data_IF_402125061204
#
_entry.id   IF_402125061204
#
_cell.length_a   1.000
_cell.length_b   1.000
_cell.length_c   1.000
_cell.angle_alpha   90.00
_cell.angle_beta   90.00
_cell.angle_gamma   90.00
#
_symmetry.space_group_name_H-M   'P 1'
#
loop_
_entity.id
_entity.type
_entity.pdbx_description
1 polymer ?
#
# COMPACT_ATOMS: atom_id res chain seq x y z
N UNK A 1 12.81 -26.72 23.19
CA UNK A 1 11.38 -27.39 22.95
C UNK A 1 12.34 -28.39 22.11
N UNK A 2 11.18 -29.73 21.75
CA UNK A 2 11.94 -30.81 21.66
C UNK A 2 12.23 -30.81 20.11
N UNK A 3 11.85 -30.16 19.37
CA UNK A 3 11.51 -29.74 18.04
C UNK A 3 11.75 -28.02 17.70
N UNK A 4 12.28 -27.41 16.18
CA UNK A 4 11.92 -25.99 16.16
C UNK A 4 10.40 -25.84 16.05
N UNK A 5 10.12 -24.44 16.59
CA UNK A 5 9.02 -24.19 16.15
C UNK A 5 8.81 -24.07 14.35
N UNK A 6 7.56 -24.65 14.41
CA UNK A 6 6.71 -24.44 12.82
C UNK A 6 5.85 -23.37 12.74
N UNK A 7 6.19 -22.63 11.91
CA UNK A 7 5.05 -21.29 11.61
C UNK A 7 4.98 -21.68 9.64
N UNK A 8 3.43 -21.45 9.97
CA UNK A 8 2.98 -21.55 8.37
C UNK A 8 2.64 -20.31 8.64
N UNK A 9 3.48 -19.82 7.15
CA UNK A 9 3.13 -18.61 6.32
C UNK A 9 2.30 -18.58 4.96
N UNK A 10 1.17 -17.71 4.97
CA UNK A 10 0.44 -17.68 3.81
C UNK A 10 0.46 -16.69 3.02
N UNK A 11 0.82 -16.61 1.81
CA UNK A 11 0.61 -14.85 0.93
C UNK A 11 0.03 -15.78 -0.94
N UNK A 12 -0.53 -14.59 -1.02
CA UNK A 12 -1.49 -14.83 -2.02
C UNK A 12 -0.80 -13.72 -3.54
N UNK A 13 -0.09 -12.93 -2.93
CA UNK A 13 0.22 -11.68 -3.69
C UNK A 13 1.52 -11.21 -3.53
N UNK A 14 2.21 -10.52 -4.03
CA UNK A 14 3.41 -9.99 -4.28
C UNK A 14 3.63 -9.31 -3.07
N UNK A 15 2.93 -8.28 -2.53
CA UNK A 15 2.38 -7.55 -1.13
C UNK A 15 2.83 -7.97 0.01
N UNK A 16 1.85 -9.44 -0.07
CA UNK A 16 1.97 -10.51 1.19
C UNK A 16 2.95 -11.19 0.84
N UNK A 17 3.79 -11.61 -0.26
CA UNK A 17 4.98 -12.32 0.12
C UNK A 17 5.96 -11.40 0.70
N UNK A 18 6.15 -10.11 0.14
CA UNK A 18 7.44 -9.19 1.06
C UNK A 18 6.98 -9.19 2.62
N UNK A 19 5.39 -9.04 3.02
CA UNK A 19 5.14 -9.17 4.81
C UNK A 19 5.93 -10.52 5.42
N UNK A 20 5.62 -11.35 4.41
CA UNK A 20 5.83 -12.82 4.89
C UNK A 20 7.22 -13.10 5.05
N UNK A 21 8.32 -12.75 4.18
CA UNK A 21 9.70 -12.73 3.82
C UNK A 21 9.92 -12.01 5.21
N UNK A 22 9.28 -10.45 5.39
CA UNK A 22 10.35 -9.69 6.40
C UNK A 22 9.96 -10.53 7.79
N UNK A 23 8.96 -10.57 8.02
CA UNK A 23 8.27 -11.57 9.22
C UNK A 23 9.11 -12.67 9.45
N UNK A 24 9.39 -13.28 8.49
CA UNK A 24 10.29 -14.67 8.56
C UNK A 24 11.74 -14.53 8.85
N UNK A 25 12.00 -13.50 8.00
CA UNK A 25 13.32 -12.83 8.50
C UNK A 25 13.56 -12.73 10.00
N UNK A 26 12.73 -11.72 10.44
CA UNK A 26 12.39 -11.06 12.24
C UNK A 26 12.88 -12.21 12.97
N UNK A 27 11.66 -13.46 12.84
CA UNK A 27 11.52 -14.69 12.91
C UNK A 27 13.09 -15.51 14.02
N UNK A 28 13.69 -15.82 12.22
CA UNK A 28 14.92 -16.22 12.34
C UNK A 28 16.10 -15.72 12.61
N UNK A 29 16.09 -14.42 12.49
CA UNK A 29 16.97 -13.63 13.49
C UNK A 29 16.80 -13.92 15.13
N UNK A 30 15.72 -13.95 15.45
CA UNK A 30 15.59 -14.25 16.84
C UNK A 30 16.01 -15.38 17.64
N UNK A 31 15.58 -16.14 16.61
CA UNK A 31 14.92 -17.69 17.00
C UNK A 31 16.09 -18.63 16.28
N UNK A 32 17.23 -18.29 15.61
CA UNK A 32 17.83 -19.14 14.58
C UNK A 32 17.43 -20.58 14.08
N UNK A 33 17.91 -21.38 14.41
CA UNK A 33 17.80 -23.18 14.51
C UNK A 33 16.38 -23.11 15.16
N UNK A 34 15.88 -22.91 16.22
CA UNK A 34 14.84 -23.10 16.83
C UNK A 34 13.53 -22.60 16.18
N UNK A 35 13.54 -21.74 15.05
CA UNK A 35 12.17 -21.72 13.64
C UNK A 35 12.41 -22.22 12.61
N UNK A 36 11.53 -22.75 12.15
CA UNK A 36 11.37 -23.25 10.58
C UNK A 36 9.55 -22.70 9.43
N UNK A 37 9.95 -23.02 8.69
CA UNK A 37 8.80 -22.27 8.20
C UNK A 37 8.47 -23.21 6.65
N UNK A 38 6.87 -22.68 7.14
CA UNK A 38 5.86 -23.83 5.69
C UNK A 38 5.33 -23.09 4.73
N UNK A 39 4.64 -23.12 4.22
CA UNK A 39 3.45 -22.76 3.53
C UNK A 39 3.14 -22.23 2.30
N UNK A 40 2.92 -20.82 1.88
CA UNK A 40 2.27 -20.78 0.43
C UNK A 40 2.78 -19.26 0.34
N UNK A 41 3.59 -18.81 -0.65
CA UNK A 41 4.60 -17.80 -1.01
C UNK A 41 4.79 -16.85 -2.52
N UNK A 42 5.56 -16.15 -2.40
CA UNK A 42 6.44 -15.96 -3.54
C UNK A 42 8.04 -15.96 -3.31
N UNK A 43 9.06 -15.41 -4.83
CA UNK A 43 10.16 -15.40 -4.40
C UNK A 43 10.63 -14.87 -3.22
N UNK A 44 10.05 -13.71 -2.24
CA UNK A 44 10.85 -13.56 -1.24
C UNK A 44 10.67 -14.16 -0.36
N UNK A 45 9.51 -14.86 -0.16
CA UNK A 45 9.07 -15.83 1.20
C UNK A 45 10.03 -17.20 1.00
N UNK A 46 10.50 -17.44 -0.16
CA UNK A 46 10.79 -18.97 -0.85
C UNK A 46 12.69 -18.98 -0.07
N UNK A 47 12.92 -17.30 -0.48
CA UNK A 47 14.30 -16.88 -0.32
C UNK A 47 14.44 -16.81 1.62
N UNK A 48 13.36 -16.82 2.51
CA UNK A 48 13.19 -17.19 3.73
C UNK A 48 13.07 -18.99 4.38
N UNK A 49 13.18 -19.41 3.20
CA UNK A 49 12.66 -20.74 3.36
C UNK A 49 11.94 -21.73 3.20
N UNK A 50 10.60 -20.66 2.68
CA UNK A 50 9.29 -20.90 2.34
C UNK A 50 9.05 -21.61 0.91
N UNK A 51 9.06 -23.33 1.12
CA UNK A 51 8.66 -23.87 -0.26
C UNK A 51 7.10 -23.76 -0.32
N UNK A 52 6.54 -23.00 -1.62
CA UNK A 52 5.37 -22.63 -1.73
C UNK A 52 4.96 -23.78 -2.88
N UNK A 53 4.02 -24.92 -2.57
CA UNK A 53 3.33 -26.07 -3.31
C UNK A 53 2.54 -25.76 -4.72
N UNK A 54 2.64 -24.32 -5.07
CA UNK A 54 2.47 -23.66 -6.61
C UNK A 54 2.48 -21.79 -6.71
N UNK A 55 2.80 -21.88 -7.75
CA UNK A 55 2.47 -20.30 -7.73
C UNK A 55 1.68 -19.16 -7.38
N UNK A 56 2.32 -18.38 -6.50
CA UNK A 56 1.49 -17.44 -6.05
C UNK A 56 1.21 -16.37 -7.17
N UNK A 57 1.81 -16.43 -8.32
CA UNK A 57 1.21 -15.30 -9.44
C UNK A 57 -0.24 -15.67 -10.32
N UNK A 58 -0.18 -16.98 -10.25
CA UNK A 58 -2.10 -17.80 -10.42
C UNK A 58 -2.72 -17.39 -9.80
N UNK A 59 -2.78 -16.62 -8.74
CA UNK A 59 -3.52 -16.05 -7.64
C UNK A 59 -3.59 -14.80 -7.96
N UNK A 60 -2.99 -13.76 -8.31
CA UNK A 60 -2.63 -12.19 -8.45
C UNK A 60 -3.07 -12.35 -9.45
N UNK A 61 -3.47 -12.66 -10.56
CA UNK A 61 -3.88 -12.36 -11.87
C UNK A 61 -5.70 -12.18 -11.74
N UNK A 62 -5.86 -12.97 -10.48
CA UNK A 62 -7.73 -12.99 -10.75
C UNK A 62 -8.36 -12.35 -10.23
N UNK A 63 -7.37 -11.10 -9.36
CA UNK A 63 -7.86 -9.71 -8.84
C UNK A 63 -8.43 -8.95 -9.43
N UNK A 64 -8.40 -9.35 -10.90
CA UNK A 64 -8.27 -7.98 -12.15
C UNK A 64 -9.38 -8.90 -13.19
N UNK A 65 -9.46 -10.33 -13.17
CA UNK A 65 -9.95 -10.93 -14.27
C UNK A 65 -10.72 -12.31 -13.99
N UNK A 66 -12.60 -12.23 -14.20
CA UNK A 66 -12.90 -13.33 -13.89
C UNK A 66 -13.35 -13.88 -13.06
N UNK A 67 -14.77 -13.91 -12.53
CA UNK A 67 -14.72 -14.30 -10.70
C UNK A 67 -15.47 -15.82 -11.13
N UNK A 68 -15.29 -16.22 -12.06
CA UNK A 68 -16.15 -18.01 -12.07
C UNK A 68 -15.21 -18.72 -12.23
N UNK A 69 -14.07 -18.79 -13.38
CA UNK A 69 -12.92 -19.82 -13.26
C UNK A 69 -11.85 -19.27 -12.16
N UNK A 70 -11.52 -18.27 -11.83
CA UNK A 70 -11.36 -18.03 -10.93
C UNK A 70 -10.95 -18.64 -9.77
N UNK A 71 -12.28 -19.20 -9.09
CA UNK A 71 -13.19 -19.74 -8.40
C UNK A 71 -13.14 -20.99 -7.70
N UNK A 72 -12.86 -21.77 -9.08
CA UNK A 72 -12.58 -23.41 -9.26
C UNK A 72 -10.98 -23.20 -8.82
N UNK A 73 -10.03 -22.81 -9.56
CA UNK A 73 -8.93 -22.37 -9.04
C UNK A 73 -8.64 -22.13 -7.51
N UNK A 74 -8.83 -21.28 -6.81
CA UNK A 74 -9.19 -20.39 -5.52
C UNK A 74 -9.64 -21.95 -4.26
N UNK A 75 -10.26 -22.20 -4.93
CA UNK A 75 -10.47 -23.74 -3.88
C UNK A 75 -9.80 -24.62 -4.06
N UNK A 76 -9.35 -25.01 -5.33
CA UNK A 76 -8.07 -26.17 -5.20
C UNK A 76 -7.06 -25.11 -4.56
N UNK A 77 -6.39 -24.14 -4.58
CA UNK A 77 -5.27 -23.49 -3.75
C UNK A 77 -5.62 -23.78 -2.24
N UNK A 78 -6.52 -23.50 -1.91
CA UNK A 78 -7.21 -23.90 -0.48
C UNK A 78 -6.93 -25.20 -0.21
N UNK A 79 -7.17 -26.00 -0.77
CA UNK A 79 -7.27 -27.74 -0.60
C UNK A 79 -5.84 -27.80 -0.35
N UNK A 80 -5.13 -27.40 -1.29
CA UNK A 80 -3.56 -27.84 -1.63
C UNK A 80 -2.70 -27.15 -0.40
N UNK A 81 -3.34 -25.67 0.23
CA UNK A 81 -2.52 -25.17 1.28
C UNK A 81 -3.40 -26.09 2.35
N UNK A 82 -4.59 -26.42 2.75
CA UNK A 82 -5.05 -26.97 3.64
C UNK A 82 -3.86 -28.53 3.91
N UNK A 83 -3.76 -29.20 2.70
CA UNK A 83 -3.40 -30.39 2.81
C UNK A 83 -1.58 -30.22 3.05
N UNK A 84 -1.47 -29.07 2.72
CA UNK A 84 0.01 -28.81 3.21
C UNK A 84 -0.16 -29.03 4.85
N UNK A 85 -0.89 -27.90 5.47
CA UNK A 85 -0.73 -27.66 6.91
C UNK A 85 -0.98 -29.11 7.69
N UNK A 86 -1.94 -30.00 7.07
CA UNK A 86 -1.96 -31.03 7.57
C UNK A 86 -1.05 -31.92 8.06
N UNK A 87 -0.38 -31.99 6.72
CA UNK A 87 0.61 -32.75 6.71
C UNK A 87 1.61 -32.57 7.50
N UNK A 88 2.16 -30.94 7.33
CA UNK A 88 3.15 -30.36 8.45
C UNK A 88 2.62 -29.90 9.81
N UNK A 89 1.73 -29.80 10.13
CA UNK A 89 1.29 -29.88 11.79
C UNK A 89 1.71 -28.46 12.29
N UNK A 90 1.57 -27.06 11.88
CA UNK A 90 2.44 -26.31 11.94
C UNK A 90 2.08 -26.05 13.35
N UNK A 91 2.58 -25.20 14.58
CA UNK A 91 2.37 -24.62 15.61
C UNK A 91 1.34 -23.15 15.58
N UNK A 92 1.19 -22.50 14.33
CA UNK A 92 0.70 -21.91 13.97
C UNK A 92 0.94 -21.44 12.61
N UNK A 93 -0.34 -20.75 11.86
CA UNK A 93 -0.83 -20.49 10.73
C UNK A 93 -1.01 -18.77 10.78
N UNK A 94 0.11 -17.81 10.04
CA UNK A 94 -0.12 -16.40 9.96
C UNK A 94 -0.40 -16.08 8.56
N UNK A 95 -1.85 -15.66 8.11
CA UNK A 95 -2.56 -15.16 7.03
C UNK A 95 -2.20 -13.98 6.46
N UNK A 96 -1.89 -14.16 5.25
CA UNK A 96 -1.03 -12.67 4.54
C UNK A 96 -2.10 -11.85 3.99
N UNK A 97 -2.60 -10.70 4.10
CA UNK A 97 -3.48 -9.98 3.04
C UNK A 97 -4.48 -11.03 2.58
N UNK A 98 -4.74 -10.45 1.64
CA UNK A 98 -5.52 -11.42 0.09
C UNK A 98 -6.99 -12.11 1.15
N UNK A 99 -7.62 -10.77 1.15
CA UNK A 99 -9.09 -11.77 2.12
C UNK A 99 -9.74 -12.59 1.04
N UNK A 100 -9.57 -13.06 0.15
CA UNK A 100 -10.71 -13.72 -1.06
C UNK A 100 -10.07 -15.25 -0.51
N UNK A 101 -8.49 -15.16 -0.62
CA UNK A 101 -7.62 -16.41 -0.26
C UNK A 101 -7.84 -16.49 1.23
N UNK A 102 -7.46 -16.10 1.80
CA UNK A 102 -7.00 -16.07 3.21
C UNK A 102 -8.27 -16.47 4.18
N UNK A 103 -8.83 -15.93 3.91
CA UNK A 103 -10.39 -16.15 4.64
C UNK A 103 -10.76 -17.58 4.48
N UNK A 104 -10.73 -17.92 3.19
CA UNK A 104 -10.88 -19.56 3.10
C UNK A 104 -10.19 -20.34 3.15
N UNK A 105 -8.91 -20.44 3.33
CA UNK A 105 -8.08 -21.01 4.07
C UNK A 105 -8.14 -21.11 5.64
N UNK A 106 -8.33 -19.92 6.47
CA UNK A 106 -8.71 -19.73 7.60
C UNK A 106 -9.82 -20.86 7.73
N UNK A 107 -11.22 -20.56 7.23
CA UNK A 107 -12.18 -21.43 7.85
C UNK A 107 -12.35 -22.88 7.39
N UNK A 108 -11.40 -23.42 6.08
CA UNK A 108 -10.88 -24.86 5.93
C UNK A 108 -10.23 -25.15 6.95
N UNK A 109 -9.13 -24.74 7.29
CA UNK A 109 -7.56 -25.00 8.77
C UNK A 109 -8.83 -24.66 9.85
N UNK A 110 -9.72 -24.02 10.34
CA UNK A 110 -10.79 -24.38 11.58
C UNK A 110 -11.47 -25.37 11.62
N UNK A 111 -11.87 -26.09 10.75
CA UNK A 111 -12.36 -27.51 11.24
C UNK A 111 -11.70 -28.67 10.93
N UNK A 112 -10.37 -28.67 10.47
CA UNK A 112 -9.26 -29.89 10.35
C UNK A 112 -8.43 -29.56 11.07
N UNK A 113 -7.82 -28.41 11.47
CA UNK A 113 -6.83 -27.93 13.22
C UNK A 113 -7.17 -27.04 14.07
N UNK A 114 -8.05 -27.45 14.87
CA UNK A 114 -8.99 -26.39 15.39
C UNK A 114 -8.41 -25.75 16.70
N UNK A 115 -7.24 -26.25 17.12
CA UNK A 115 -6.03 -25.88 18.13
C UNK A 115 -5.07 -25.27 17.75
N UNK A 116 -5.01 -24.82 16.00
CA UNK A 116 -3.87 -24.74 15.98
C UNK A 116 -4.05 -22.79 15.91
N UNK A 117 -3.21 -22.19 16.17
CA UNK A 117 -3.91 -20.52 16.14
C UNK A 117 -3.82 -19.70 14.45
N UNK A 118 -4.65 -19.40 14.64
CA UNK A 118 -4.69 -18.86 13.38
C UNK A 118 -4.78 -17.14 13.17
N UNK A 119 -3.60 -16.98 12.77
CA UNK A 119 -3.27 -14.85 13.07
C UNK A 119 -3.08 -14.32 11.50
N UNK A 120 -4.52 -13.40 11.64
CA UNK A 120 -4.68 -12.58 10.31
C UNK A 120 -3.25 -11.56 10.71
N UNK A 121 -2.43 -11.55 9.18
CA UNK A 121 -1.46 -10.54 8.98
C UNK A 121 -2.33 -9.90 7.71
N UNK A 122 -2.46 -7.84 8.19
CA UNK A 122 -2.99 -7.42 7.20
C UNK A 122 -4.85 -7.49 7.40
N UNK A 123 -5.24 -6.92 7.79
CA UNK A 123 -6.61 -6.91 7.81
C UNK A 123 -7.39 -6.59 7.00
N UNK A 124 -9.03 -6.77 6.53
CA UNK A 124 -9.61 -6.03 5.39
C UNK A 124 -9.85 -4.81 5.58
N UNK A 125 -10.07 -3.15 4.86
CA UNK A 125 -10.23 -1.91 4.70
C UNK A 125 -11.79 -1.81 5.33
N UNK A 126 -11.85 -2.73 5.93
CA UNK A 126 -13.46 -2.28 6.78
C UNK A 126 -14.16 -1.13 6.82
N UNK A 127 -13.30 -0.15 7.30
CA UNK A 127 -13.67 1.23 7.42
C UNK A 127 -13.91 1.96 6.13
N UNK A 128 -13.43 1.64 5.42
CA UNK A 128 -13.69 1.83 3.46
C UNK A 128 -14.92 0.98 2.77
N UNK A 129 -15.14 -0.36 3.33
CA UNK A 129 -15.88 -0.77 3.05
C UNK A 129 -16.42 -2.23 3.25
N UNK A 130 -17.82 -2.37 3.05
CA UNK A 130 -18.10 -3.81 3.68
C UNK A 130 -17.58 -4.11 5.24
N UNK A 131 -18.54 -3.76 6.24
CA UNK A 131 -17.73 -3.35 7.70
C UNK A 131 -18.06 -4.94 8.13
N UNK A 132 -19.29 -5.61 7.99
CA UNK A 132 -19.70 -6.81 7.84
C UNK A 132 -18.24 -8.10 7.78
N UNK A 133 -16.86 -7.97 7.21
CA UNK A 133 -15.95 -8.56 7.05
C UNK A 133 -14.99 -8.64 8.22
N UNK A 134 -15.46 -7.30 9.41
CA UNK A 134 -14.85 -7.70 10.89
C UNK A 134 -15.26 -8.83 11.40
N UNK A 135 -17.09 -8.69 11.47
CA UNK A 135 -17.27 -10.13 11.72
C UNK A 135 -16.88 -11.39 11.39
N UNK A 136 -16.82 -11.26 10.02
CA UNK A 136 -16.40 -12.90 9.50
C UNK A 136 -14.59 -13.27 9.69
N UNK A 137 -14.16 -12.26 10.35
CA UNK A 137 -12.74 -12.64 10.03
C UNK A 137 -12.56 -12.52 11.84
N UNK A 138 -13.14 -11.92 13.04
CA UNK A 138 -13.18 -12.18 14.37
C UNK A 138 -13.77 -13.66 14.77
N UNK A 139 -14.45 -14.33 13.43
CA UNK A 139 -15.14 -16.06 14.12
C UNK A 139 -13.96 -16.66 13.14
N UNK A 140 -13.00 -16.19 12.78
CA UNK A 140 -12.22 -17.10 11.68
C UNK A 140 -10.75 -17.30 11.99
N UNK A 141 -10.02 -16.37 12.82
CA UNK A 141 -8.72 -15.94 13.40
C UNK A 141 -8.74 -15.51 14.62
N UNK A 142 -7.83 -16.58 15.51
CA UNK A 142 -7.64 -15.99 16.69
C UNK A 142 -7.15 -14.67 17.54
N UNK A 143 -6.15 -13.87 15.87
CA UNK A 143 -5.63 -12.78 16.20
C UNK A 143 -5.28 -11.98 15.17
N UNK A 144 -5.35 -10.51 14.90
CA UNK A 144 -5.10 -9.69 13.94
C UNK A 144 -3.55 -8.85 14.39
N UNK A 145 -3.02 -8.71 12.91
CA UNK A 145 -1.73 -8.08 12.42
C UNK A 145 -2.26 -6.78 12.45
N UNK A 146 -2.71 -5.87 12.20
CA UNK A 146 -3.41 -4.80 11.78
C UNK A 146 -2.31 -3.53 11.50
N UNK A 147 -2.14 -3.23 10.12
CA UNK A 147 -1.16 -1.96 10.23
C UNK A 147 -1.33 -0.38 10.82
N UNK A 148 -2.56 -0.30 10.63
CA UNK A 148 -2.97 1.01 11.17
C UNK A 148 -3.73 0.72 12.57
N UNK A 149 -3.46 2.19 13.58
CA UNK A 149 -4.50 2.04 14.85
C UNK A 149 -5.77 2.16 14.51
N UNK A 150 -6.17 3.11 13.15
CA UNK A 150 -7.61 3.13 13.11
C UNK A 150 -8.02 1.85 12.72
N UNK A 151 -7.60 1.27 12.50
CA UNK A 151 -8.22 0.04 11.35
C UNK A 151 -8.64 -1.37 13.14
N UNK A 152 -7.88 -0.89 14.13
CA UNK A 152 -7.67 -1.95 14.82
C UNK A 152 -9.23 -1.91 16.13
N UNK A 153 -9.79 -0.93 16.20
CA UNK A 153 -11.42 -0.87 16.64
C UNK A 153 -12.47 -1.01 15.87
N UNK A 154 -12.18 -1.07 14.67
CA UNK A 154 -13.01 -2.27 13.57
C UNK A 154 -13.09 -4.01 13.80
N UNK A 155 -12.34 -4.37 14.45
CA UNK A 155 -12.14 -5.83 14.94
C UNK A 155 -12.20 -6.02 15.93
N UNK A 156 -11.58 -4.79 17.08
CA UNK A 156 -11.31 -5.29 18.11
C UNK A 156 -13.15 -5.20 19.08
N UNK A 157 -14.13 -4.78 18.27
CA UNK A 157 -15.92 -4.30 18.83
C UNK A 157 -16.39 -5.46 18.55
N UNK A 158 -15.79 -6.69 17.34
CA UNK A 158 -16.18 -7.96 17.30
C UNK A 158 -15.58 -8.97 17.71
N UNK A 159 -15.06 -8.78 19.00
CA UNK A 159 -13.93 -9.67 19.83
C UNK A 159 -12.58 -10.45 19.46
N UNK A 160 -12.63 -9.78 18.12
CA UNK A 160 -10.74 -10.02 17.65
C UNK A 160 -9.96 -9.13 18.42
N UNK A 161 -8.63 -10.10 19.15
CA UNK A 161 -7.37 -9.41 19.42
C UNK A 161 -6.67 -9.15 18.29
N UNK A 162 -6.40 -7.52 18.29
CA UNK A 162 -5.18 -7.40 17.71
C UNK A 162 -4.29 -6.50 18.08
N UNK A 163 -3.30 -6.55 17.10
CA UNK A 163 -1.88 -5.79 17.61
C UNK A 163 -1.85 -5.00 16.31
N UNK A 164 -1.42 -3.52 16.05
CA UNK A 164 -0.87 -2.68 15.10
C UNK A 164 0.37 -2.66 15.47
N UNK A 165 1.12 -3.23 14.49
CA UNK A 165 2.39 -3.26 13.72
C UNK A 165 3.00 -2.36 12.70
N UNK A 166 1.97 -1.01 12.50
CA UNK A 166 2.96 -0.82 11.29
C UNK A 166 2.66 -0.84 10.13
N UNK A 167 3.14 -0.07 9.35
CA UNK A 167 3.30 -0.36 7.84
C UNK A 167 4.60 -0.27 6.87
N UNK A 168 5.11 -1.05 6.49
CA UNK A 168 6.56 -0.93 5.85
C UNK A 168 6.86 0.70 5.26
N UNK A 169 5.47 0.82 4.25
CA UNK A 169 5.16 1.88 3.63
C UNK A 169 5.76 3.38 4.25
N UNK A 170 5.56 3.41 5.88
CA UNK A 170 6.12 4.53 6.22
C UNK A 170 7.91 4.42 6.81
N UNK A 171 8.35 3.10 6.37
CA UNK A 171 10.02 3.21 6.61
C UNK A 171 10.82 3.45 5.69
N UNK A 172 10.20 3.81 4.35
CA UNK A 172 11.00 4.58 3.38
C UNK A 172 12.19 5.47 3.74
N UNK A 173 13.47 5.02 3.32
CA UNK A 173 14.41 5.37 3.78
C UNK A 173 14.40 6.50 2.92
N UNK A 174 14.74 7.77 3.02
CA UNK A 174 14.95 9.23 2.27
C UNK A 174 16.13 9.73 2.44
N UNK A 175 17.25 9.36 3.34
CA UNK A 175 18.41 9.73 3.81
C UNK A 175 18.93 10.16 2.79
N UNK A 176 19.18 9.35 1.47
CA UNK A 176 20.14 9.48 0.69
C UNK A 176 19.83 10.67 -0.56
N UNK A 177 18.15 11.04 -0.36
CA UNK A 177 17.75 11.95 -1.37
C UNK A 177 17.83 13.46 -1.10
N UNK A 178 18.44 14.07 -2.34
CA UNK A 178 18.47 15.17 -2.37
C UNK A 178 17.81 15.87 -3.38
N UNK A 179 17.24 16.93 -3.24
CA UNK A 179 16.15 18.35 -4.05
C UNK A 179 17.13 18.87 -4.60
N UNK A 180 18.46 19.31 -4.06
CA UNK A 180 19.00 20.49 -4.32
C UNK A 180 19.77 19.95 -5.99
N UNK A 181 20.38 18.42 -5.37
CA UNK A 181 20.90 17.75 -6.35
C UNK A 181 20.14 17.22 -7.72
N UNK A 182 18.75 17.27 -7.84
CA UNK A 182 18.12 16.71 -8.69
C UNK A 182 18.03 17.91 -9.38
N UNK A 183 17.98 19.41 -9.07
CA UNK A 183 17.41 20.28 -9.49
C UNK A 183 18.55 21.07 -10.51
N UNK A 184 19.83 21.10 -10.12
CA UNK A 184 21.10 21.53 -10.60
C UNK A 184 21.43 20.55 -11.81
N UNK A 185 21.32 18.92 -11.67
CA UNK A 185 21.23 18.22 -12.55
C UNK A 185 20.25 18.34 -13.99
N UNK A 186 19.13 18.81 -13.92
CA UNK A 186 18.64 19.39 -14.38
C UNK A 186 18.08 20.48 -15.00
N UNK A 187 19.31 21.57 -14.48
CA UNK A 187 19.17 22.93 -15.03
C UNK A 187 18.17 23.71 -14.15
N UNK A 188 17.17 23.24 -13.50
CA UNK A 188 15.82 23.95 -12.61
C UNK A 188 16.68 25.26 -11.77
N UNK A 189 16.46 26.32 -12.11
CA UNK A 189 16.73 27.24 -10.98
C UNK A 189 16.44 26.79 -9.42
N UNK A 190 17.00 27.42 -8.26
CA UNK A 190 17.14 26.90 -7.05
C UNK A 190 15.59 27.58 -6.32
N UNK A 191 15.22 28.80 -7.22
CA UNK A 191 14.04 29.49 -6.89
C UNK A 191 12.68 29.22 -8.00
N UNK A 192 13.17 28.64 -8.82
CA UNK A 192 11.93 28.44 -10.17
C UNK A 192 10.89 27.22 -9.15
N UNK A 193 9.93 27.84 -9.10
CA UNK A 193 8.23 26.61 -8.69
C UNK A 193 8.73 25.76 -9.93
N UNK A 194 8.57 24.30 -8.74
CA UNK A 194 8.55 22.99 -9.26
C UNK A 194 7.43 22.13 -9.26
N UNK A 195 6.35 21.67 -10.25
CA UNK A 195 5.55 21.01 -10.04
C UNK A 195 5.51 19.13 -10.40
N UNK A 196 5.80 18.52 -9.48
CA UNK A 196 5.85 16.61 -9.79
C UNK A 196 4.32 16.79 -9.92
N UNK A 197 4.35 15.86 -11.32
CA UNK A 197 3.68 15.31 -11.52
C UNK A 197 4.08 13.74 -11.40
N UNK A 198 3.03 12.36 -11.20
CA UNK A 198 2.68 11.19 -10.55
C UNK A 198 1.55 10.60 -11.05
N UNK A 199 1.44 10.07 -12.55
CA UNK A 199 -0.02 9.97 -13.12
C UNK A 199 -0.49 8.62 -12.52
N UNK A 200 0.75 7.64 -11.91
CA UNK A 200 0.28 6.29 -11.52
C UNK A 200 1.23 5.60 -11.93
N UNK A 201 0.87 4.17 -11.50
CA UNK A 201 1.73 2.78 -11.75
C UNK A 201 1.34 1.95 -12.56
N UNK A 202 -0.26 2.14 -12.88
CA UNK A 202 -0.59 1.47 -13.86
C UNK A 202 -1.18 1.95 -15.08
N UNK A 203 -1.28 0.95 -16.40
CA UNK A 203 -1.70 1.37 -17.32
C UNK A 203 -3.03 2.21 -17.65
N UNK A 204 -4.08 1.91 -16.68
CA UNK A 204 -5.32 2.57 -16.70
C UNK A 204 -5.49 3.65 -16.14
N UNK A 205 -4.34 3.69 -14.95
CA UNK A 205 -4.32 4.91 -14.80
C UNK A 205 -3.66 6.25 -15.49
N UNK A 206 -2.46 5.54 -15.95
CA UNK A 206 -1.98 6.48 -17.29
C UNK A 206 -2.99 7.06 -18.02
N UNK A 207 -3.55 6.17 -18.70
CA UNK A 207 -4.66 6.58 -20.11
C UNK A 207 -5.74 7.23 -19.51
N UNK A 208 -6.25 7.60 -18.50
CA UNK A 208 -7.08 8.28 -17.76
C UNK A 208 -7.00 9.54 -17.32
N UNK A 209 -5.26 9.59 -16.46
CA UNK A 209 -5.10 10.61 -15.98
C UNK A 209 -3.77 11.69 -16.28
N UNK A 210 -3.43 11.11 -17.22
CA UNK A 210 -2.39 11.88 -18.19
C UNK A 210 -2.91 13.00 -18.91
N UNK A 211 -3.93 12.56 -19.66
CA UNK A 211 -4.77 13.87 -20.14
C UNK A 211 -5.61 14.92 -19.54
N UNK A 212 -5.55 14.53 -18.38
CA UNK A 212 -6.11 15.84 -17.17
C UNK A 212 -4.99 16.16 -16.78
N UNK A 213 -3.95 15.76 -16.24
CA UNK A 213 -2.67 16.13 -15.84
C UNK A 213 -1.86 17.17 -16.85
N UNK A 214 -1.88 16.85 -18.13
CA UNK A 214 -1.94 17.53 -19.27
C UNK A 214 -2.59 18.82 -19.43
N UNK A 215 -3.59 18.75 -19.38
CA UNK A 215 -4.49 20.27 -19.84
C UNK A 215 -4.23 20.96 -18.29
N UNK A 216 -4.15 20.06 -17.17
CA UNK A 216 -4.00 21.39 -15.79
C UNK A 216 -2.46 21.91 -15.97
N UNK A 217 -1.30 21.29 -16.21
CA UNK A 217 -0.39 21.53 -16.34
C UNK A 217 -0.27 22.58 -17.57
N UNK A 218 -1.00 22.74 -19.00
CA UNK A 218 -1.01 23.66 -19.90
C UNK A 218 -1.59 25.00 -19.13
N UNK A 219 -3.00 24.37 -18.55
CA UNK A 219 -3.24 26.06 -17.86
C UNK A 219 -2.83 26.55 -16.44
N UNK A 220 -1.58 26.05 -15.78
CA UNK A 220 -0.86 26.64 -14.94
C UNK A 220 0.53 27.62 -15.49
N UNK A 221 0.92 26.64 -16.70
CA UNK A 221 1.89 27.17 -17.36
C UNK A 221 1.48 28.71 -18.27
N UNK A 222 0.35 28.72 -18.04
CA UNK A 222 -0.69 29.32 -19.28
C UNK A 222 -0.35 30.91 -18.16
N UNK A 223 -0.78 30.76 -16.81
CA UNK A 223 -0.24 32.09 -15.95
C UNK A 223 0.66 31.97 -15.43
N UNK A 224 1.59 30.74 -14.68
CA UNK A 224 3.15 30.84 -14.35
C UNK A 224 3.66 30.47 -15.63
N UNK A 225 4.75 30.74 -16.65
CA UNK A 225 5.46 30.65 -17.66
C UNK A 225 6.44 29.81 -17.17
N UNK A 226 7.49 29.95 -16.03
CA UNK A 226 8.63 29.73 -15.14
C UNK A 226 8.49 28.74 -14.96
N UNK A 227 7.33 27.92 -14.47
CA UNK A 227 6.95 26.73 -13.92
C UNK A 227 7.82 25.71 -14.43
N UNK A 228 8.35 24.97 -13.58
CA UNK A 228 9.05 23.57 -14.47
C UNK A 228 7.89 22.77 -13.69
N UNK A 229 8.86 21.21 -14.77
CA UNK A 229 7.30 20.14 -14.53
C UNK A 229 8.46 19.10 -14.40
N UNK A 230 8.15 17.97 -13.33
CA UNK A 230 8.83 16.55 -13.45
C UNK A 230 7.82 15.74 -13.44
N UNK A 231 8.12 14.96 -14.45
CA UNK A 231 7.16 13.60 -14.58
C UNK A 231 7.64 12.36 -14.07
N UNK A 232 7.33 11.53 -12.48
CA UNK A 232 7.74 10.32 -12.75
C UNK A 232 6.90 9.09 -13.33
N UNK A 233 7.98 8.20 -13.95
CA UNK A 233 7.66 7.30 -14.57
C UNK A 233 7.74 6.16 -13.95
N UNK A 234 6.92 5.41 -13.34
CA UNK A 234 7.16 4.03 -12.50
C UNK A 234 7.56 3.16 -13.60
N UNK A 235 8.06 1.89 -13.48
CA UNK A 235 8.62 1.48 -13.82
C UNK A 235 8.26 0.60 -15.20
N UNK A 236 7.00 -0.11 -14.55
CA UNK A 236 5.61 -0.79 -15.10
C UNK A 236 5.06 0.19 -16.73
N UNK A 237 5.22 1.74 -16.40
CA UNK A 237 4.30 2.05 -17.49
C UNK A 237 5.77 3.43 -18.06
N UNK A 238 6.55 3.26 -17.68
CA UNK A 238 7.79 4.41 -18.35
C UNK A 238 7.55 5.20 -19.62
N UNK A 239 7.60 3.53 -20.42
CA UNK A 239 7.35 3.82 -21.92
C UNK A 239 6.42 5.02 -22.45
N UNK A 240 5.17 4.02 -21.70
CA UNK A 240 4.22 5.15 -22.18
C UNK A 240 4.24 6.42 -21.93
N UNK A 241 4.16 6.65 -20.39
CA UNK A 241 4.51 8.04 -19.71
C UNK A 241 5.58 8.78 -20.69
N UNK A 242 7.06 8.13 -21.03
CA UNK A 242 7.71 9.05 -21.70
C UNK A 242 6.92 9.31 -22.93
N UNK A 243 6.10 8.49 -23.97
CA UNK A 243 5.63 9.01 -25.26
C UNK A 243 4.57 10.38 -25.11
N UNK A 244 3.91 10.12 -23.76
CA UNK A 244 3.22 11.39 -24.04
C UNK A 244 3.47 12.26 -23.02
N UNK A 245 4.65 12.43 -22.45
CA UNK A 245 5.08 13.36 -22.12
C UNK A 245 5.83 14.08 -22.96
N UNK A 246 6.75 13.21 -23.56
CA UNK A 246 7.03 13.56 -25.08
C UNK A 246 6.47 14.49 -26.13
N UNK A 247 4.92 14.37 -25.91
CA UNK A 247 4.03 14.68 -27.15
C UNK A 247 3.87 16.33 -26.14
N UNK A 248 3.93 16.85 -25.00
CA UNK A 248 3.42 17.92 -24.94
C UNK A 248 3.96 19.33 -25.00
N UNK A 249 3.20 20.05 -25.11
CA UNK A 249 3.38 21.27 -25.82
C UNK A 249 4.67 22.14 -25.00
N UNK A 250 5.23 22.01 -24.14
CA UNK A 250 6.01 22.33 -22.87
C UNK A 250 7.17 21.12 -22.39
N UNK A 251 8.36 21.63 -22.40
CA UNK A 251 9.62 21.01 -21.95
C UNK A 251 8.53 20.89 -20.33
N UNK A 252 9.11 19.06 -20.03
CA UNK A 252 8.94 18.44 -18.86
C UNK A 252 10.18 17.46 -18.34
N UNK A 253 10.47 17.57 -17.02
CA UNK A 253 11.68 16.75 -16.77
C UNK A 253 11.26 15.34 -16.61
N UNK A 254 11.25 14.44 -17.49
CA UNK A 254 11.12 13.14 -17.09
C UNK A 254 12.20 12.23 -16.02
N UNK A 255 11.31 12.10 -14.81
CA UNK A 255 11.92 10.71 -13.80
C UNK A 255 11.94 9.40 -13.56
N UNK A 256 12.92 9.04 -13.70
CA UNK A 256 13.56 7.83 -13.41
C UNK A 256 12.99 7.51 -12.14
N UNK A 257 12.34 5.76 -11.63
CA UNK A 257 11.86 5.16 -10.34
C UNK A 257 13.23 5.58 -9.80
N UNK A 258 14.70 5.54 -9.76
CA UNK A 258 15.41 5.66 -9.29
C UNK A 258 15.70 7.17 -8.60
N UNK A 259 15.39 8.71 -9.52
CA UNK A 259 15.48 9.60 -9.32
C UNK A 259 14.09 10.37 -8.54
N UNK A 260 13.49 9.06 -8.17
CA UNK A 260 11.77 9.50 -7.99
C UNK A 260 11.73 10.67 -6.10
N UNK A 261 12.91 10.10 -5.50
CA UNK A 261 12.85 10.82 -4.36
C UNK A 261 13.83 11.94 -4.24
N UNK A 262 14.84 12.17 -4.61
CA UNK A 262 15.22 13.39 -4.90
C UNK A 262 14.23 14.11 -5.28
N UNK A 263 13.37 14.02 -6.67
CA UNK A 263 12.34 14.85 -7.33
C UNK A 263 11.16 15.11 -6.62
N UNK A 264 10.71 14.08 -5.39
CA UNK A 264 9.79 14.46 -4.09
C UNK A 264 10.48 15.58 -3.10
N UNK A 265 11.51 14.99 -2.81
CA UNK A 265 12.26 16.58 -2.28
C UNK A 265 12.51 17.88 -2.83
N UNK A 266 12.96 17.93 -4.03
CA UNK A 266 12.71 19.11 -5.24
C UNK A 266 11.32 19.92 -5.12
N UNK A 267 10.53 19.27 -5.09
CA UNK A 267 9.13 19.40 -5.60
C UNK A 267 8.50 20.94 -4.45
N UNK A 268 8.13 21.73 -5.52
CA UNK A 268 7.02 22.43 -4.18
C UNK A 268 5.64 21.83 -4.25
N UNK A 269 5.02 21.90 -5.17
CA UNK A 269 4.13 20.76 -4.97
C UNK A 269 3.95 19.64 -6.06
N UNK A 270 2.93 19.06 -5.41
CA UNK A 270 3.06 17.42 -6.38
C UNK A 270 1.60 17.26 -6.43
N UNK A 271 1.65 16.81 -7.93
CA UNK A 271 -0.04 16.36 -8.51
C UNK A 271 -0.13 15.19 -9.24
N UNK A 272 -0.93 14.44 -7.87
CA UNK A 272 -0.45 12.75 -7.66
C UNK A 272 -1.74 11.59 -8.27
N UNK A 273 -2.15 10.86 -8.40
CA UNK A 273 -2.98 9.52 -8.08
C UNK A 273 -2.67 9.41 -6.56
N UNK A 274 -4.06 8.71 -6.41
CA UNK A 274 -3.63 8.14 -5.16
C UNK A 274 -3.55 6.64 -4.91
N UNK A 275 -2.36 6.41 -3.83
CA UNK A 275 -1.87 5.01 -3.56
C UNK A 275 -0.60 5.49 -2.18
N UNK A 276 0.05 4.49 -2.79
CA UNK A 276 1.34 4.08 -1.84
C UNK A 276 2.15 5.11 -1.79
N UNK A 277 2.51 6.38 -3.31
CA UNK A 277 3.08 7.69 -3.64
C UNK A 277 2.75 8.27 -2.72
N UNK A 278 1.11 8.78 -2.25
CA UNK A 278 0.86 10.12 -1.47
C UNK A 278 1.49 9.72 0.01
N UNK A 279 1.62 8.27 0.34
CA UNK A 279 2.64 8.74 1.63
C UNK A 279 4.07 9.09 1.62
N UNK A 280 4.70 8.46 0.22
CA UNK A 280 5.75 8.59 0.11
C UNK A 280 5.89 10.47 -0.22
N UNK A 281 4.90 10.77 -0.87
CA UNK A 281 5.32 12.55 -0.83
C UNK A 281 4.92 13.06 0.55
N UNK A 282 4.07 12.64 1.03
CA UNK A 282 4.12 12.96 2.51
C UNK A 282 5.43 12.87 3.51
N UNK A 283 5.86 11.87 3.07
CA UNK A 283 7.46 11.52 4.14
C UNK A 283 8.58 12.36 3.64
N UNK A 284 8.54 12.56 2.20
CA UNK A 284 8.93 13.62 2.01
C UNK A 284 8.82 15.46 2.01
N UNK A 285 7.95 15.69 2.80
CA UNK A 285 7.27 16.58 2.91
C UNK A 285 6.99 17.47 1.78
N UNK A 286 6.30 16.98 0.80
CA UNK A 286 5.98 17.92 -0.45
C UNK A 286 4.22 17.76 -0.69
N UNK A 287 3.91 19.63 -0.38
CA UNK A 287 2.57 19.18 0.22
C UNK A 287 2.15 18.28 -1.73
N UNK A 288 0.50 18.66 -1.48
CA UNK A 288 0.01 17.83 -2.67
C UNK A 288 -1.11 17.83 -3.05
N UNK A 289 -1.56 17.64 -4.04
CA UNK A 289 -3.27 17.72 -4.67
C UNK A 289 -3.42 16.12 -5.20
N UNK A 290 -4.63 15.14 -5.24
CA UNK A 290 -4.68 14.08 -5.55
C UNK A 290 -5.96 14.15 -6.39
N UNK A 291 -5.68 13.57 -7.52
CA UNK A 291 -6.57 13.05 -8.59
C UNK A 291 -6.69 12.07 -8.80
N UNK A 292 -7.81 11.47 -9.02
CA UNK A 292 -8.41 9.68 -9.17
C UNK A 292 -9.10 9.44 -10.51
N UNK A 293 -9.09 8.85 -11.08
CA UNK A 293 -10.22 8.13 -12.06
C UNK A 293 -10.08 7.07 -12.36
N UNK A 294 -10.62 6.22 -11.87
CA UNK A 294 -11.27 4.54 -12.54
C UNK A 294 -12.32 4.44 -13.54
N UNK A 295 -12.80 3.35 -14.15
CA UNK A 295 -13.93 3.23 -15.04
C UNK A 295 -15.54 3.30 -14.43
N UNK A 296 -15.72 4.17 -15.23
CA UNK A 296 -17.33 4.32 -15.49
C UNK A 296 -18.22 3.29 -14.50
N UNK A 297 -18.22 2.36 -15.28
CA UNK A 297 -19.07 1.12 -14.63
C UNK A 297 -18.42 0.75 -13.47
N UNK A 298 -16.94 0.39 -13.47
CA UNK A 298 -16.30 -0.09 -12.06
C UNK A 298 -17.00 1.17 -10.64
N UNK A 299 -16.68 2.44 -11.17
CA UNK A 299 -17.10 3.66 -10.16
C UNK A 299 -18.64 3.84 -9.88
N UNK A 300 -19.43 3.29 -11.05
CA UNK A 300 -21.05 3.32 -10.81
C UNK A 300 -21.68 2.15 -10.06
N UNK A 301 -20.78 1.09 -9.74
CA UNK A 301 -20.85 0.18 -9.23
C UNK A 301 -20.29 0.32 -7.48
N UNK A 302 -19.12 0.73 -7.42
CA UNK A 302 -18.89 0.74 -6.04
C UNK A 302 -19.04 1.88 -5.01
N UNK A 303 -19.45 2.89 -6.08
CA UNK A 303 -19.58 4.20 -5.50
C UNK A 303 -20.40 4.19 -4.08
N UNK A 304 -21.52 3.55 -4.34
CA UNK A 304 -22.54 2.63 -2.43
C UNK A 304 -22.14 2.04 -2.43
N UNK A 305 -20.67 1.21 -2.18
CA UNK A 305 -20.28 0.16 -1.13
C UNK A 305 -19.05 1.01 -0.68
N UNK A 306 -18.44 2.21 -1.09
CA UNK A 306 -17.43 2.70 -0.54
C UNK A 306 -17.65 4.00 0.80
N UNK A 307 -17.51 3.71 2.13
CA UNK A 307 -18.08 4.24 3.13
C UNK A 307 -16.73 5.52 3.38
N UNK A 308 -15.99 5.25 2.87
CA UNK A 308 -14.28 6.16 3.56
C UNK A 308 -14.92 7.66 2.75
N UNK A 309 -14.64 8.42 3.50
CA UNK A 309 -14.73 10.00 3.14
C UNK A 309 -13.36 10.72 1.94
N UNK A 310 -12.70 10.14 3.05
CA UNK A 310 -11.28 10.01 2.16
C UNK A 310 -10.60 9.25 1.32
N UNK A 311 -9.90 8.76 0.78
CA UNK A 311 -9.00 8.02 -0.04
C UNK A 311 -7.51 7.84 -0.09
N UNK A 312 -7.00 9.08 0.47
CA UNK A 312 -5.41 8.92 0.87
C UNK A 312 -5.45 8.02 2.47
N UNK A 313 -4.59 7.26 2.90
CA UNK A 313 -4.39 7.08 3.78
C UNK A 313 -4.32 8.04 5.35
N UNK A 314 -3.25 9.07 4.97
CA UNK A 314 -3.20 10.03 6.07
C UNK A 314 -4.33 10.96 6.28
N UNK A 315 -5.11 11.11 5.17
CA UNK A 315 -6.39 11.68 5.62
C UNK A 315 -7.44 11.07 6.15
N UNK A 316 -7.56 9.69 5.80
CA UNK A 316 -8.15 8.81 6.37
C UNK A 316 -7.69 8.85 7.98
N UNK A 317 -6.26 8.42 8.32
CA UNK A 317 -5.92 8.84 9.65
C UNK A 317 -5.92 10.14 10.63
N UNK A 318 -6.19 11.37 9.99
CA UNK A 318 -6.43 12.34 10.32
C UNK A 318 -8.29 12.67 10.40
N UNK A 319 -8.85 12.11 9.82
CA UNK A 319 -10.26 12.25 9.43
C UNK A 319 -10.32 13.80 9.10
N UNK A 320 -9.10 14.25 8.36
CA UNK A 320 -9.26 15.48 7.58
C UNK A 320 -8.55 15.59 5.93
N UNK A 321 -9.12 16.57 5.54
CA UNK A 321 -8.95 16.66 4.47
C UNK A 321 -7.52 17.58 4.40
N UNK A 322 -6.62 16.66 4.68
CA UNK A 322 -5.29 17.52 4.60
C UNK A 322 -4.67 18.17 3.00
N UNK A 323 -4.77 16.50 2.24
CA UNK A 323 -4.38 16.79 1.07
C UNK A 323 -5.91 17.23 0.05
N UNK A 324 -6.17 18.03 -0.79
CA UNK A 324 -7.48 17.83 -1.16
C UNK A 324 -7.65 16.74 -2.23
N UNK A 325 -8.71 16.58 -2.18
CA UNK A 325 -8.61 14.92 -3.06
C UNK A 325 -10.05 15.26 -4.09
N UNK A 326 -9.68 14.59 -5.21
CA UNK A 326 -10.54 14.95 -6.17
C UNK A 326 -10.93 13.90 -7.51
N UNK A 327 -11.81 13.28 -6.82
CA UNK A 327 -12.60 12.17 -7.63
C UNK A 327 -13.34 12.17 -8.84
N UNK A 328 -13.18 11.11 -9.89
CA UNK A 328 -13.91 10.88 -10.87
C UNK A 328 -14.13 12.30 -11.75
N UNK A 329 -15.47 12.53 -11.20
CA UNK A 329 -15.76 14.07 -12.17
C UNK A 329 -15.86 15.45 -11.24
N UNK A 330 -14.87 15.42 -10.30
CA UNK A 330 -14.18 17.00 -9.54
C UNK A 330 -12.47 16.28 -10.14
N UNK A 331 -11.57 15.11 -11.23
CA UNK A 331 -10.82 15.41 -11.37
C UNK A 331 -11.08 16.05 -12.86
N UNK A 332 -11.34 17.08 -12.61
CA UNK A 332 -11.38 18.09 -13.57
C UNK A 332 -9.87 19.26 -13.79
N UNK A 333 -9.35 19.38 -15.21
CA UNK A 333 -8.18 20.15 -15.33
C UNK A 333 -8.64 21.43 -14.40
N UNK A 334 -9.86 22.35 -14.21
CA UNK A 334 -9.94 23.80 -13.60
C UNK A 334 -9.50 23.45 -12.34
N UNK A 335 -10.52 22.57 -11.33
CA UNK A 335 -10.29 22.49 -10.09
C UNK A 335 -8.78 21.86 -9.84
N UNK A 336 -7.82 20.83 -10.67
CA UNK A 336 -6.63 21.10 -10.05
C UNK A 336 -5.93 22.31 -10.37
N UNK A 337 -6.34 22.64 -11.66
CA UNK A 337 -5.32 24.06 -11.39
C UNK A 337 -5.60 24.98 -10.51
N UNK A 338 -6.71 25.47 -9.95
CA UNK A 338 -6.84 26.29 -9.00
C UNK A 338 -6.33 25.29 -7.49
N UNK A 339 -6.44 24.36 -7.36
CA UNK A 339 -5.91 23.69 -5.92
C UNK A 339 -4.18 23.61 -6.18
N UNK A 340 -3.74 23.51 -7.35
CA UNK A 340 -1.94 23.35 -7.34
C UNK A 340 -1.70 24.58 -7.52
N UNK A 341 -2.35 25.88 -7.96
CA UNK A 341 -2.01 27.33 -8.45
C UNK A 341 -2.34 27.73 -6.76
N UNK A 342 -3.22 27.36 -5.97
CA UNK A 342 -3.12 27.94 -4.75
C UNK A 342 -2.08 27.62 -3.73
N UNK A 343 -1.29 26.22 -4.03
CA UNK A 343 -0.58 25.87 -2.69
C UNK A 343 1.24 26.69 -3.86
N UNK A 344 0.82 26.35 -5.15
CA UNK A 344 2.05 27.98 -5.84
C UNK A 344 2.39 28.77 -5.33
N UNK A 345 1.39 29.55 -5.07
CA UNK A 345 1.55 30.72 -5.11
C UNK A 345 1.03 31.47 -3.53
N UNK A 346 0.80 30.18 -2.50
CA UNK A 346 0.54 30.44 -0.85
C UNK A 346 1.83 29.69 -0.51
N UNK A 347 3.04 29.70 -0.16
CA UNK A 347 4.64 29.18 0.38
C UNK A 347 3.44 28.43 2.17
N UNK A 348 2.46 29.77 2.95
CA UNK A 348 2.18 29.45 4.05
C UNK A 348 0.96 28.35 4.22
N UNK A 349 0.41 28.42 3.43
CA UNK A 349 -0.33 27.15 2.61
C UNK A 349 0.15 25.92 2.39
N UNK A 350 1.09 25.74 1.78
CA UNK A 350 1.81 24.52 1.08
C UNK A 350 2.87 24.06 2.64
N UNK A 351 3.03 24.89 3.07
CA UNK A 351 3.84 24.59 4.74
C UNK A 351 3.06 23.87 5.57
N UNK A 352 2.22 24.75 5.71
CA UNK A 352 1.13 24.11 6.27
C UNK A 352 0.49 22.53 5.99
N UNK A 353 0.30 22.15 5.24
CA UNK A 353 -0.03 21.22 4.46
C UNK A 353 1.28 20.53 5.05
N UNK A 354 2.42 20.68 4.20
CA UNK A 354 3.42 19.67 4.31
C UNK A 354 3.47 18.90 5.93
N UNK A 355 3.44 20.43 7.40
CA UNK A 355 2.84 19.79 8.32
C UNK A 355 2.17 19.00 9.09
N UNK A 356 0.97 19.62 8.44
CA UNK A 356 -0.25 18.57 8.82
C UNK A 356 -0.23 16.74 7.93
N UNK A 357 0.41 16.82 6.65
CA UNK A 357 0.67 15.30 6.67
C UNK A 357 2.04 14.92 7.49
N UNK A 358 2.56 15.71 7.78
CA UNK A 358 3.48 15.07 9.03
C UNK A 358 2.86 14.64 10.25
N UNK A 359 2.30 15.50 10.83
CA UNK A 359 1.29 14.96 11.92
C UNK A 359 0.54 13.73 11.97
N UNK A 360 -0.49 13.71 10.71
CA UNK A 360 -0.56 12.49 9.80
C UNK A 360 -0.77 11.42 9.56
N UNK A 361 1.24 11.41 9.44
CA UNK A 361 2.22 10.04 8.96
C UNK A 361 2.47 9.72 10.85
N UNK A 362 2.44 10.40 11.89
CA UNK A 362 2.68 10.27 12.73
C UNK A 362 1.44 9.49 13.66
N UNK A 363 0.19 9.42 13.33
CA UNK A 363 -1.02 9.12 13.67
C UNK A 363 -0.99 7.44 12.83
N UNK A 364 -0.43 7.29 11.64
CA UNK A 364 0.00 6.04 11.23
C UNK A 364 1.25 5.31 11.37
N UNK A 365 2.26 5.87 12.61
CA UNK A 365 3.18 5.46 13.23
C UNK A 365 4.58 5.54 12.70
N UNK A 366 4.43 6.73 11.95
CA UNK A 366 5.71 7.25 11.36
C UNK A 366 6.55 7.49 12.65
N UNK A 367 8.09 6.67 12.17
CA UNK A 367 9.22 6.63 13.31
C UNK A 367 9.05 5.78 14.39
N UNK A 368 7.92 4.97 14.17
CA UNK A 368 7.82 3.67 15.09
C UNK A 368 9.18 2.56 14.60
N UNK A 369 9.25 1.43 15.55
CA UNK A 369 9.73 0.38 15.59
C UNK A 369 9.66 -0.30 14.36
N UNK A 370 10.25 -1.44 13.30
CA UNK A 370 10.17 -2.24 12.20
C UNK A 370 9.27 -2.49 12.31
N UNK A 371 8.00 -2.83 11.48
CA UNK A 371 6.63 -3.46 11.46
C UNK A 371 6.99 -5.15 11.49
N UNK A 372 7.45 -5.83 10.82
CA UNK A 372 8.33 -6.76 10.88
C UNK A 372 8.70 -7.53 12.33
N UNK A 373 9.42 -6.38 12.74
CA UNK A 373 9.69 -6.69 14.65
C UNK A 373 8.92 -6.80 14.96
N UNK A 374 7.74 -6.30 15.04
CA UNK A 374 6.48 -5.79 15.68
C UNK A 374 5.20 -7.51 15.44
N UNK A 375 5.67 -7.55 14.54
CA UNK A 375 4.92 -9.05 13.89
C UNK A 375 5.47 -10.06 14.37
N UNK A 376 6.63 -9.90 14.54
CA UNK A 376 7.47 -11.37 15.02
C UNK A 376 6.97 -11.22 16.53
N UNK A 377 7.02 -10.24 17.57
CA UNK A 377 6.56 -10.47 18.89
C UNK A 377 5.56 -10.83 18.96
N UNK A 378 4.05 -10.18 18.40
CA UNK A 378 2.86 -10.19 18.50
C UNK A 378 2.65 -12.03 17.86
N UNK A 379 3.14 -12.58 16.73
CA UNK A 379 3.23 -14.01 16.41
C UNK A 379 3.47 -14.97 18.21
N UNK A 380 4.85 -14.61 18.29
CA UNK A 380 5.24 -15.22 19.73
C UNK A 380 4.54 -15.32 20.98
N UNK A 381 3.74 -14.27 20.93
CA UNK A 381 2.78 -14.07 22.29
C UNK A 381 1.77 -14.76 22.02
N UNK A 382 1.22 -14.38 20.51
CA UNK A 382 -0.08 -15.39 20.63
C UNK A 382 0.20 -17.02 20.43
N UNK A 383 1.35 -17.52 20.47
CA UNK A 383 2.35 -19.17 20.44
C UNK A 383 2.37 -19.72 21.99
N UNK A 384 2.64 -18.59 22.44
CA UNK A 384 2.83 -18.80 23.95
C UNK A 384 1.43 -18.84 24.52
N UNK A 385 0.46 -18.32 24.28
CA UNK A 385 -0.76 -18.00 24.90
C UNK A 385 -1.56 -19.21 24.59
N UNK A 386 -1.53 -20.08 23.44
CA UNK A 386 -1.89 -21.62 23.00
C UNK A 386 -1.30 -22.25 23.38
N UNK A 387 0.04 -22.26 23.77
CA UNK A 387 0.49 -23.76 24.64
C UNK A 387 0.11 -23.78 26.21
N UNK A 388 -1.00 -22.80 26.83
CA UNK A 388 -1.51 -22.76 28.14
C UNK A 388 -2.92 -23.65 27.64
#
# INVERSE_FOLDING_TARGET
MSRPLKIMLVAAEASGDALGAGLAKALKTRLGADVSFVGVGGPKMAAEGVASPFDIAELSILGWIEGLKAYGLVKRRVADTVALAKAEQPDAVVLIDSWGFTIRVAKALREVLPGVPLIKYVGPQVWASRPGRAKTLAASVDHLLSLYSFDAPWFEREGLPTTVVGSQALHVDMAGADGARFRAARGIAADAPLLLVLPGSRPSEISRMTPVFEATVKRLKATTPSLEVAVVAAGTVAADVAGRVAAWPFRAHLVQEADKYDAMKAANVALATSGTVSTELALAGAPMVIAYKIDGLSYALMKNLVTAKHITLFNIAADDRIAPEFIQNEATPEKLTEAVGRLLSDPQAAADQAARQTAALDLMGRGGPDPSELAADAVLRVIAASAV
#
